data_IF_044213869837
#
_entry.id   IF_044213869837
#
_cell.length_a   1.000
_cell.length_b   1.000
_cell.length_c   1.000
_cell.angle_alpha   90.00
_cell.angle_beta   90.00
_cell.angle_gamma   90.00
#
_symmetry.space_group_name_H-M   'P 1'
#
loop_
_entity.id
_entity.type
_entity.pdbx_description
1 polymer ?
#
# COMPACT_ATOMS: atom_id res chain seq x y z
N UNK A 1 32.61 30.48 15.90
CA UNK A 1 31.00 29.77 16.00
C UNK A 1 31.72 28.28 16.60
N UNK A 2 32.32 28.19 17.55
CA UNK A 2 32.73 26.58 17.73
C UNK A 2 31.91 25.66 17.37
N UNK A 3 31.67 24.39 17.02
CA UNK A 3 31.23 22.94 16.77
C UNK A 3 30.74 22.56 17.68
N UNK A 4 29.87 21.90 17.38
CA UNK A 4 28.53 21.43 18.54
C UNK A 4 29.08 19.73 18.28
N UNK A 5 29.93 19.40 19.13
CA UNK A 5 30.49 17.60 19.47
C UNK A 5 29.22 16.96 20.41
N UNK A 6 28.41 16.22 19.66
CA UNK A 6 27.69 15.03 20.58
C UNK A 6 28.67 14.36 20.69
N UNK A 7 29.05 13.29 21.72
CA UNK A 7 29.71 12.14 22.67
C UNK A 7 29.09 11.35 22.76
N UNK A 8 28.33 10.81 22.10
CA UNK A 8 28.20 8.91 22.40
C UNK A 8 28.76 7.98 22.11
N UNK A 9 29.22 7.14 22.99
CA UNK A 9 29.60 6.09 23.03
C UNK A 9 29.48 5.42 22.27
N UNK A 10 30.35 4.65 20.92
CA UNK A 10 30.06 3.60 20.46
C UNK A 10 29.61 2.66 20.83
N UNK A 11 28.59 1.84 21.11
CA UNK A 11 28.46 0.52 21.17
C UNK A 11 28.96 -0.02 20.01
N UNK A 12 30.65 -0.84 20.27
CA UNK A 12 30.76 -1.85 19.56
C UNK A 12 29.75 -2.97 19.25
N UNK A 13 28.95 -3.01 17.90
CA UNK A 13 28.46 -4.16 17.58
C UNK A 13 29.21 -5.15 16.73
N UNK A 14 29.48 -6.35 18.03
CA UNK A 14 30.70 -7.33 17.45
C UNK A 14 29.76 -8.29 16.49
N UNK A 15 30.12 -8.01 15.69
CA UNK A 15 30.23 -8.75 14.17
C UNK A 15 29.00 -9.96 14.62
N UNK A 16 27.87 -9.90 14.26
CA UNK A 16 26.58 -11.06 14.34
C UNK A 16 27.38 -11.72 12.59
N UNK A 17 28.02 -13.20 12.88
CA UNK A 17 28.87 -14.12 12.07
C UNK A 17 27.58 -15.02 11.73
N UNK A 18 26.21 -15.02 12.51
CA UNK A 18 25.19 -15.79 12.35
C UNK A 18 23.72 -15.27 11.37
N UNK A 19 23.85 -14.90 10.61
CA UNK A 19 22.56 -14.40 9.76
C UNK A 19 22.55 -15.65 8.70
N UNK A 20 21.42 -16.20 8.40
CA UNK A 20 21.23 -16.92 7.59
C UNK A 20 21.30 -16.92 5.77
N UNK A 21 21.53 -17.27 4.89
CA UNK A 21 21.89 -16.93 3.88
C UNK A 21 21.18 -16.06 3.00
N UNK A 22 19.88 -16.35 3.46
CA UNK A 22 18.22 -16.04 2.96
C UNK A 22 18.04 -14.67 2.69
N UNK A 23 18.70 -13.85 3.20
CA UNK A 23 18.43 -12.24 3.15
C UNK A 23 18.55 -11.78 2.94
N UNK A 24 19.63 -11.86 1.78
CA UNK A 24 20.44 -10.65 0.86
C UNK A 24 19.55 -11.08 -0.72
N UNK A 25 18.75 -10.22 -0.68
CA UNK A 25 17.93 -9.59 -1.92
C UNK A 25 19.00 -9.62 -2.98
N UNK A 26 19.21 -10.30 -3.52
CA UNK A 26 20.20 -9.99 -5.62
C UNK A 26 19.86 -8.68 -5.91
N UNK A 27 21.00 -8.01 -6.21
CA UNK A 27 20.86 -7.24 -7.14
C UNK A 27 20.10 -7.29 -8.27
N UNK A 28 19.07 -5.98 -8.40
CA UNK A 28 18.11 -6.17 -9.81
C UNK A 28 19.08 -5.91 -10.97
N UNK A 29 19.56 -6.58 -11.53
CA UNK A 29 20.29 -6.34 -12.78
C UNK A 29 20.00 -5.26 -13.65
N UNK A 30 20.66 -4.57 -13.59
CA UNK A 30 20.16 -3.46 -15.02
C UNK A 30 19.94 -4.22 -16.53
N UNK A 31 18.79 -5.02 -16.48
CA UNK A 31 19.11 -5.62 -18.20
C UNK A 31 18.67 -4.47 -19.05
N UNK A 32 19.65 -4.40 -19.84
CA UNK A 32 20.09 -2.83 -21.71
C UNK A 32 18.84 -4.06 -22.31
N UNK A 33 18.46 -2.74 -23.27
CA UNK A 33 17.09 -3.28 -23.98
C UNK A 33 17.45 -3.80 -24.87
N UNK A 34 16.63 -4.59 -25.48
CA UNK A 34 16.43 -4.70 -26.60
C UNK A 34 15.88 -4.73 -27.68
N UNK A 35 15.94 -4.09 -28.75
CA UNK A 35 15.23 -3.56 -29.67
C UNK A 35 14.29 -3.97 -30.39
N UNK A 36 12.87 -3.22 -30.56
CA UNK A 36 11.62 -4.10 -30.70
C UNK A 36 11.90 -4.45 -32.25
N UNK A 37 11.70 -5.30 -32.75
CA UNK A 37 11.20 -6.18 -34.45
C UNK A 37 10.37 -5.37 -34.81
N UNK A 38 9.88 -4.24 -35.31
CA UNK A 38 8.57 -3.91 -35.90
C UNK A 38 8.36 -5.34 -37.14
N UNK A 39 7.33 -6.22 -36.66
CA UNK A 39 6.55 -6.95 -37.79
C UNK A 39 5.41 -5.75 -38.40
N UNK A 40 5.74 -5.67 -40.20
CA UNK A 40 5.11 -5.60 -40.87
C UNK A 40 3.34 -5.53 -40.54
N UNK A 41 2.31 -4.29 -40.60
CA UNK A 41 1.35 -5.11 -40.28
C UNK A 41 0.49 -5.21 -41.99
N UNK A 42 0.26 -6.28 -42.12
CA UNK A 42 -0.96 -6.78 -43.05
C UNK A 42 -2.23 -5.71 -43.41
N UNK A 43 -2.32 -4.72 -44.05
CA UNK A 43 -3.81 -3.98 -44.16
C UNK A 43 -4.72 -4.91 -44.99
N UNK A 44 -5.65 -4.92 -43.92
CA UNK A 44 -7.06 -6.04 -43.84
C UNK A 44 -7.65 -4.96 -45.25
N UNK A 45 -7.78 -5.60 -46.64
CA UNK A 45 -8.55 -5.04 -47.34
C UNK A 45 -10.08 -5.47 -47.52
N UNK A 46 -11.29 -4.43 -47.28
CA UNK A 46 -12.33 -5.11 -46.76
C UNK A 46 -13.15 -5.69 -48.11
N UNK A 47 -13.69 -6.77 -48.42
CA UNK A 47 -14.32 -7.15 -49.64
C UNK A 47 -16.14 -6.41 -49.87
N UNK A 48 -16.40 -5.82 -50.76
CA UNK A 48 -17.85 -5.43 -51.03
C UNK A 48 -18.73 -6.24 -50.52
N UNK A 49 -19.60 -6.08 -49.67
CA UNK A 49 -21.08 -6.69 -49.01
C UNK A 49 -21.89 -6.52 -50.30
N UNK A 50 -22.38 -7.22 -50.39
CA UNK A 50 -23.72 -7.79 -51.71
C UNK A 50 -24.94 -7.09 -51.27
N UNK A 51 -24.97 -5.90 -51.11
CA UNK A 51 -26.75 -5.19 -50.56
C UNK A 51 -27.70 -5.64 -51.30
N UNK A 52 -28.17 -7.00 -50.80
CA UNK A 52 -29.48 -7.65 -50.76
C UNK A 52 -30.82 -6.49 -50.52
N UNK A 53 -31.52 -6.01 -51.42
CA UNK A 53 -32.75 -4.88 -51.37
C UNK A 53 -33.88 -5.22 -51.14
N UNK A 54 -34.11 -6.48 -50.72
CA UNK A 54 -35.72 -6.92 -50.41
C UNK A 54 -35.90 -6.63 -48.99
N UNK A 55 -37.18 -6.01 -49.44
CA UNK A 55 -38.20 -5.67 -48.32
C UNK A 55 -38.62 -6.13 -47.48
N UNK A 56 -38.44 -6.49 -46.20
CA UNK A 56 -38.62 -7.19 -45.42
C UNK A 56 -39.94 -6.26 -44.55
N UNK A 57 -40.88 -7.11 -45.32
CA UNK A 57 -42.95 -6.82 -44.22
C UNK A 57 -42.78 -7.62 -43.06
N UNK A 58 -42.00 -6.69 -41.92
CA UNK A 58 -42.19 -7.58 -40.42
C UNK A 58 -43.58 -7.69 -40.11
N UNK A 59 -44.88 -8.09 -41.00
CA UNK A 59 -45.66 -8.81 -39.99
C UNK A 59 -45.41 -10.11 -39.23
N UNK A 60 -44.58 -9.54 -38.15
CA UNK A 60 -44.01 -11.03 -37.55
C UNK A 60 -44.95 -10.72 -35.78
N UNK A 61 -46.39 -11.45 -36.29
CA UNK A 61 -46.81 -11.70 -34.86
C UNK A 61 -45.83 -12.24 -34.14
N UNK A 62 -45.35 -11.82 -32.78
CA UNK A 62 -44.86 -12.57 -31.79
C UNK A 62 -45.27 -13.60 -31.54
N UNK A 63 -44.43 -15.58 -31.66
CA UNK A 63 -45.26 -15.92 -31.41
C UNK A 63 -45.48 -16.10 -30.06
N UNK A 64 -46.74 -16.69 -29.18
CA UNK A 64 -46.70 -16.81 -28.27
C UNK A 64 -45.76 -17.36 -26.90
N UNK A 65 -44.70 -18.64 -27.50
CA UNK A 65 -43.82 -19.11 -27.06
C UNK A 65 -42.29 -18.02 -26.59
N UNK A 66 -42.23 -17.05 -28.67
CA UNK A 66 -41.50 -16.37 -27.84
C UNK A 66 -41.84 -15.17 -27.22
N UNK A 67 -43.19 -14.44 -27.03
CA UNK A 67 -43.82 -13.39 -26.08
C UNK A 67 -43.26 -13.94 -24.98
N UNK A 68 -43.61 -15.30 -24.33
CA UNK A 68 -43.46 -16.34 -22.97
C UNK A 68 -42.01 -16.01 -22.75
N UNK A 69 -41.35 -16.09 -23.44
CA UNK A 69 -40.00 -16.51 -23.59
C UNK A 69 -39.13 -15.18 -23.31
N UNK A 70 -39.36 -14.30 -23.57
CA UNK A 70 -39.27 -12.56 -24.03
C UNK A 70 -39.61 -12.06 -22.26
N UNK A 71 -40.85 -12.31 -22.11
CA UNK A 71 -41.27 -12.00 -20.78
C UNK A 71 -40.63 -12.65 -19.52
N UNK A 72 -40.15 -14.26 -19.47
CA UNK A 72 -39.74 -14.59 -19.07
C UNK A 72 -38.37 -14.31 -18.35
N UNK A 73 -37.42 -13.85 -19.91
CA UNK A 73 -36.09 -13.21 -19.91
C UNK A 73 -36.19 -11.62 -18.89
N UNK A 74 -37.25 -11.09 -19.05
CA UNK A 74 -37.27 -9.69 -18.81
C UNK A 74 -37.90 -9.72 -17.03
N UNK A 75 -38.67 -10.55 -16.65
CA UNK A 75 -38.91 -11.11 -15.22
C UNK A 75 -37.73 -11.79 -14.63
N UNK A 76 -36.73 -12.50 -15.37
CA UNK A 76 -35.78 -12.80 -14.97
C UNK A 76 -34.29 -12.08 -14.62
N UNK A 77 -34.39 -10.50 -15.22
CA UNK A 77 -33.43 -9.62 -15.29
C UNK A 77 -33.94 -8.80 -14.27
N UNK A 78 -34.73 -8.53 -14.09
CA UNK A 78 -35.56 -7.77 -12.78
C UNK A 78 -35.55 -8.47 -11.44
N UNK A 79 -35.69 -9.89 -11.31
CA UNK A 79 -35.22 -10.30 -10.40
C UNK A 79 -33.52 -10.47 -9.74
N UNK A 80 -32.89 -11.02 -10.42
CA UNK A 80 -32.01 -10.45 -10.31
C UNK A 80 -31.17 -9.40 -10.17
N UNK A 81 -31.87 -7.81 -10.44
CA UNK A 81 -31.44 -6.51 -10.45
C UNK A 81 -31.89 -6.37 -8.80
N UNK A 82 -33.10 -6.86 -8.12
CA UNK A 82 -33.81 -6.99 -6.86
C UNK A 82 -33.00 -8.03 -5.92
N UNK A 83 -32.50 -8.82 -6.64
CA UNK A 83 -31.90 -9.68 -5.83
C UNK A 83 -30.55 -8.97 -5.29
N UNK A 84 -29.83 -8.63 -6.33
CA UNK A 84 -28.34 -7.76 -6.33
C UNK A 84 -28.82 -6.23 -4.92
N UNK A 85 -29.72 -5.78 -5.37
CA UNK A 85 -29.30 -4.27 -5.01
C UNK A 85 -29.90 -5.35 -3.25
N UNK A 86 -31.25 -6.17 -3.16
CA UNK A 86 -31.42 -6.24 -1.37
C UNK A 86 -29.53 -6.90 -0.63
N UNK A 87 -29.18 -7.69 -1.77
CA UNK A 87 -27.32 -8.30 -1.21
C UNK A 87 -26.88 -7.24 -0.67
N UNK A 88 -26.94 -6.45 -1.65
CA UNK A 88 -26.39 -5.21 -1.07
C UNK A 88 -26.83 -4.34 -0.01
N UNK A 89 -27.95 -4.31 -0.10
CA UNK A 89 -28.65 -3.62 1.59
C UNK A 89 -28.13 -4.62 2.61
N UNK A 90 -27.75 -5.74 2.28
CA UNK A 90 -27.42 -6.42 3.49
C UNK A 90 -25.95 -6.66 3.87
N UNK A 91 -25.08 -6.22 2.75
CA UNK A 91 -23.74 -6.04 2.82
C UNK A 91 -23.38 -4.90 2.84
N UNK A 92 -24.33 -3.33 3.13
CA UNK A 92 -23.82 -2.09 3.30
C UNK A 92 -22.84 -2.50 4.76
N UNK A 93 -23.69 -2.50 5.96
CA UNK A 93 -22.86 -2.70 7.47
C UNK A 93 -21.83 -3.02 7.36
N UNK A 94 -21.21 -3.98 6.32
CA UNK A 94 -19.72 -4.79 6.26
C UNK A 94 -19.26 -4.12 5.61
N UNK A 95 -19.22 -3.52 4.39
CA UNK A 95 -18.60 -2.41 3.76
C UNK A 95 -18.32 -0.98 3.70
N UNK A 96 -18.68 -0.57 5.16
CA UNK A 96 -18.92 0.63 5.55
C UNK A 96 -17.32 0.94 6.65
N UNK A 97 -17.02 -0.59 6.72
CA UNK A 97 -15.28 -0.44 7.30
C UNK A 97 -14.66 -1.15 6.29
N UNK A 98 -13.23 -1.05 7.17
CA UNK A 98 -12.23 -1.56 6.13
C UNK A 98 -11.81 -3.15 5.97
N UNK A 99 -12.94 -3.62 7.14
CA UNK A 99 -13.04 -4.68 7.42
C UNK A 99 -14.11 -5.54 6.99
N UNK A 100 -14.93 -5.59 6.35
CA UNK A 100 -15.59 -6.40 5.81
C UNK A 100 -17.08 -7.09 6.82
N UNK A 101 -16.65 -7.18 8.04
CA UNK A 101 -17.74 -8.02 8.65
C UNK A 101 -19.14 -6.87 9.59
N UNK A 102 -20.17 -7.33 9.14
CA UNK A 102 -21.19 -6.23 10.01
C UNK A 102 -21.43 -6.75 11.24
N UNK A 103 -21.86 -4.70 11.80
CA UNK A 103 -21.60 -5.13 13.46
C UNK A 103 -20.12 -5.46 14.38
N UNK A 104 -19.34 -5.33 13.94
CA UNK A 104 -17.91 -5.37 14.62
C UNK A 104 -17.48 -4.42 15.14
N UNK A 105 -17.72 -4.35 16.34
CA UNK A 105 -17.55 -2.88 17.29
C UNK A 105 -15.85 -2.74 17.28
N UNK A 106 -15.64 -1.83 16.42
CA UNK A 106 -13.78 -1.13 15.76
C UNK A 106 -13.20 -1.07 17.56
N UNK A 107 -12.74 -1.90 17.92
CA UNK A 107 -12.04 -2.20 19.19
C UNK A 107 -11.08 -3.67 18.98
N UNK A 108 -11.65 -4.26 18.61
CA UNK A 108 -10.12 -5.69 19.19
C UNK A 108 -9.94 -5.95 17.82
N UNK A 109 -9.91 -6.33 17.13
CA UNK A 109 -9.27 -6.62 15.95
C UNK A 109 -8.39 -6.06 15.05
N UNK A 110 -8.75 -4.70 14.64
CA UNK A 110 -7.78 -3.48 14.52
C UNK A 110 -6.46 -3.37 15.45
N UNK A 111 -6.61 -4.04 16.63
CA UNK A 111 -5.65 -4.04 17.41
C UNK A 111 -4.83 -5.05 17.52
N UNK A 112 -4.71 -6.25 16.43
CA UNK A 112 -3.69 -6.72 16.12
C UNK A 112 -3.01 -6.31 15.04
N UNK A 113 -3.58 -6.02 13.51
CA UNK A 113 -3.15 -5.51 12.64
C UNK A 113 -3.08 -3.98 12.66
N UNK A 114 -3.17 -2.85 13.89
CA UNK A 114 -2.18 -2.02 14.27
C UNK A 114 -1.56 -2.50 14.94
N UNK A 115 -1.04 -3.23 16.40
CA UNK A 115 -0.04 -3.75 17.13
C UNK A 115 1.06 -4.62 15.68
N UNK A 116 0.52 -5.13 15.07
CA UNK A 116 1.74 -6.13 14.08
C UNK A 116 2.21 -4.47 12.94
N UNK A 117 1.19 -3.38 12.56
CA UNK A 117 2.12 -2.61 11.86
C UNK A 117 2.67 -1.53 12.99
N UNK A 118 2.15 -1.20 14.19
CA UNK A 118 3.16 -0.08 15.24
C UNK A 118 3.88 -0.77 15.67
N UNK A 119 4.79 -2.38 15.21
CA UNK A 119 5.64 -3.18 15.41
C UNK A 119 6.48 -3.48 14.58
N UNK A 120 6.11 -2.73 13.10
CA UNK A 120 6.69 -1.85 12.01
C UNK A 120 7.52 -0.86 12.38
N UNK A 121 8.12 -0.12 13.01
CA UNK A 121 8.91 0.98 13.24
C UNK A 121 9.64 1.04 12.01
N UNK A 122 9.40 2.30 11.49
CA UNK A 122 10.39 2.66 10.12
C UNK A 122 12.05 2.00 10.43
N UNK A 123 12.46 1.00 10.24
CA UNK A 123 13.64 0.79 10.23
C UNK A 123 14.87 2.27 10.67
N UNK A 124 15.21 2.63 11.54
CA UNK A 124 16.09 4.45 11.50
C UNK A 124 17.73 3.27 11.04
N UNK A 125 18.14 4.15 10.30
CA UNK A 125 19.50 4.24 10.16
C UNK A 125 20.24 5.16 10.98
N UNK A 126 19.81 6.06 11.24
CA UNK A 126 20.51 7.27 12.11
C UNK A 126 19.46 8.19 12.67
N UNK A 127 20.05 8.64 13.80
CA UNK A 127 19.42 9.66 14.69
C UNK A 127 19.19 10.90 13.87
N UNK A 128 20.26 11.20 13.64
CA UNK A 128 20.98 12.83 13.01
C UNK A 128 20.96 12.53 11.27
N UNK A 129 20.57 13.88 10.58
CA UNK A 129 21.32 14.33 8.83
C UNK A 129 22.76 13.91 9.09
N UNK A 130 23.27 14.36 9.82
CA UNK A 130 24.87 14.61 10.06
C UNK A 130 25.19 12.73 10.10
N UNK A 131 24.51 12.08 10.43
CA UNK A 131 24.96 10.39 10.36
C UNK A 131 25.67 9.96 11.44
N UNK A 132 25.85 11.22 12.75
CA UNK A 132 26.92 10.70 13.60
C UNK A 132 26.33 9.54 14.74
N UNK A 133 25.29 9.62 14.81
CA UNK A 133 24.86 8.25 15.38
C UNK A 133 23.82 7.06 14.48
N UNK A 134 24.49 6.13 14.51
CA UNK A 134 23.74 4.61 14.07
C UNK A 134 22.94 3.87 14.61
N UNK A 135 21.66 3.52 14.33
CA UNK A 135 20.72 2.79 14.66
C UNK A 135 20.36 2.14 14.07
N UNK A 136 21.19 1.24 12.99
CA UNK A 136 20.73 -0.04 12.63
C UNK A 136 21.15 -1.51 13.49
N UNK A 137 20.44 -2.02 13.67
CA UNK A 137 20.15 -3.18 14.39
C UNK A 137 21.65 -4.31 14.09
N UNK A 138 22.26 -4.07 13.01
CA UNK A 138 23.10 -4.76 12.58
C UNK A 138 24.48 -4.11 11.33
N UNK A 139 25.67 -4.68 11.34
CA UNK A 139 26.63 -3.66 10.60
C UNK A 139 26.08 -3.81 9.35
N UNK A 140 25.25 -5.53 8.74
CA UNK A 140 25.25 -5.56 7.50
C UNK A 140 24.04 -4.83 7.19
N UNK A 141 23.00 -4.17 8.03
CA UNK A 141 21.97 -3.14 7.69
C UNK A 141 22.49 -2.42 8.03
N UNK A 142 23.49 -1.29 8.29
CA UNK A 142 24.61 -0.12 8.74
C UNK A 142 24.93 0.07 6.87
N UNK A 143 25.67 -1.21 6.61
CA UNK A 143 26.32 -1.11 5.52
C UNK A 143 25.09 -0.90 4.44
N UNK A 144 23.93 -1.71 4.29
CA UNK A 144 22.95 -1.44 2.95
C UNK A 144 22.31 0.31 3.71
N UNK A 145 21.95 0.94 4.73
CA UNK A 145 21.81 1.89 5.06
C UNK A 145 22.44 2.94 4.11
N UNK A 146 24.23 2.54 4.68
CA UNK A 146 25.14 3.79 3.26
C UNK A 146 25.00 3.88 2.25
N UNK A 147 24.92 2.81 1.71
CA UNK A 147 24.97 2.15 0.48
C UNK A 147 23.37 2.93 -0.71
N UNK A 148 22.00 2.48 0.03
CA UNK A 148 20.94 2.17 -0.33
C UNK A 148 20.25 3.66 0.08
N UNK A 149 20.07 3.82 1.15
CA UNK A 149 19.47 4.68 1.18
C UNK A 149 19.60 6.37 2.39
N UNK A 150 20.68 6.18 2.37
CA UNK A 150 21.58 7.23 3.18
C UNK A 150 21.23 9.00 1.97
N UNK A 151 20.34 8.99 0.98
CA UNK A 151 19.21 10.07 1.26
C UNK A 151 18.12 9.80 1.30
N UNK A 152 17.39 8.94 1.66
CA UNK A 152 16.15 8.86 1.93
C UNK A 152 16.28 9.22 3.89
N UNK A 153 15.11 10.92 4.07
CA UNK A 153 14.84 11.28 5.19
C UNK A 153 13.82 10.91 5.72
N UNK A 154 13.37 9.64 5.68
CA UNK A 154 12.51 8.65 6.29
C UNK A 154 13.40 7.67 6.95
N UNK A 155 14.39 7.15 6.98
CA UNK A 155 15.26 6.53 7.52
C UNK A 155 16.20 7.20 8.74
N UNK A 156 16.19 8.45 8.69
CA UNK A 156 16.78 9.14 9.64
C UNK A 156 15.53 10.09 10.57
N UNK A 157 15.64 9.74 12.38
CA UNK A 157 15.08 10.02 13.28
C UNK A 157 14.77 11.39 13.52
N UNK A 158 15.27 12.41 12.95
CA UNK A 158 15.51 13.77 13.15
C UNK A 158 14.33 14.02 12.54
N UNK A 159 13.83 13.35 10.95
CA UNK A 159 12.95 13.61 10.48
C UNK A 159 11.80 13.75 11.15
N UNK A 160 11.52 12.52 11.77
CA UNK A 160 9.88 12.58 12.59
C UNK A 160 10.35 13.75 13.74
N UNK A 161 11.44 13.74 14.59
CA UNK A 161 11.16 14.80 15.44
C UNK A 161 10.90 15.93 14.84
N UNK A 162 11.20 16.74 13.82
CA UNK A 162 11.19 18.06 13.41
C UNK A 162 9.87 17.89 13.09
N UNK A 163 8.87 17.03 12.68
CA UNK A 163 7.74 17.26 12.35
C UNK A 163 6.67 16.73 13.83
N UNK A 164 7.26 16.77 14.80
CA UNK A 164 6.53 17.15 16.04
C UNK A 164 6.03 18.05 17.09
N UNK A 165 4.98 18.88 16.78
CA UNK A 165 4.89 20.19 17.82
C UNK A 165 5.27 19.94 19.35
N UNK A 166 6.52 20.31 19.16
CA UNK A 166 6.96 20.36 20.41
C UNK A 166 6.77 20.62 21.62
N UNK A 167 6.36 21.64 21.80
CA UNK A 167 5.38 21.95 23.06
C UNK A 167 4.04 21.45 23.27
N UNK A 168 3.52 21.02 22.19
CA UNK A 168 1.88 20.08 22.88
C UNK A 168 2.38 18.88 23.49
N UNK A 169 3.44 18.35 22.89
CA UNK A 169 4.36 17.08 23.22
C UNK A 169 4.91 17.04 24.83
N UNK A 170 6.07 18.08 25.04
CA UNK A 170 6.15 18.54 26.18
C UNK A 170 4.91 18.10 27.33
N UNK A 171 3.93 18.94 26.91
CA UNK A 171 2.88 19.37 27.79
C UNK A 171 1.90 17.62 28.15
N UNK A 172 2.33 16.30 27.02
CA UNK A 172 1.71 15.61 27.54
C UNK A 172 2.36 14.48 27.61
N UNK A 173 3.83 14.92 27.96
CA UNK A 173 4.85 13.68 28.18
C UNK A 173 6.19 13.98 28.93
N UNK A 174 6.23 15.44 29.26
CA UNK A 174 6.99 16.32 30.07
C UNK A 174 6.23 16.27 31.29
N UNK A 175 7.45 16.60 32.51
CA UNK A 175 7.33 17.52 33.48
C UNK A 175 7.44 16.34 34.63
N UNK A 176 6.72 16.68 36.19
CA UNK A 176 7.12 16.05 37.47
C UNK A 176 6.37 14.76 36.86
N UNK A 177 5.11 14.53 36.15
CA UNK A 177 4.49 13.32 36.46
C UNK A 177 4.24 13.02 35.45
N UNK A 178 5.07 13.43 33.99
CA UNK A 178 5.21 12.83 33.02
C UNK A 178 5.97 11.95 32.43
N UNK A 179 5.91 11.37 31.90
CA UNK A 179 6.80 10.00 31.19
C UNK A 179 7.81 10.37 31.23
N UNK A 180 8.80 12.03 30.98
CA UNK A 180 9.86 12.19 30.65
C UNK A 180 10.14 13.28 31.73
N UNK A 181 10.58 12.99 32.41
CA UNK A 181 10.86 14.13 33.59
C UNK A 181 11.87 14.56 33.29
N UNK A 182 12.83 14.31 32.78
CA UNK A 182 14.59 15.49 32.48
C UNK A 182 14.29 15.42 31.06
N UNK A 183 14.34 16.50 30.30
CA UNK A 183 14.34 16.79 29.43
C UNK A 183 16.18 17.14 29.20
N UNK A 184 16.80 16.43 28.42
CA UNK A 184 18.45 16.83 28.09
C UNK A 184 18.28 18.19 27.40
N UNK A 185 18.26 19.25 27.63
CA UNK A 185 18.07 20.52 26.89
C UNK A 185 19.62 20.42 26.79
N UNK A 186 19.56 21.42 25.53
CA UNK A 186 20.84 21.82 24.69
C UNK A 186 20.74 23.12 24.87
#
# INVERSE_FOLDING_TARGET
>A
MPGFQIHIARFDVEPADDIHPCINDAPFAAGGGSPLSAHPRASLVPKPARRNSGFVTSEDYMTWFEYMEAVCGFLYVAASIASGVVYLQVLYPSFANELTWPYFNTSTHLFIGDLCNLGLPTQYCWVDFDKTFEMAHTAARQARCASMYHANAAVHYEAMLRNIPWAKWETSFGGPNGSFTRAIAV
#
